data_IF_960269135117
#
_entry.id   IF_960269135117
#
_cell.length_a   1.000
_cell.length_b   1.000
_cell.length_c   1.000
_cell.angle_alpha   90.00
_cell.angle_beta   90.00
_cell.angle_gamma   90.00
#
_symmetry.space_group_name_H-M   'P 1'
#
loop_
_entity.id
_entity.type
_entity.pdbx_description
1 polymer ?
#
# COMPACT_ATOMS: atom_id res chain seq x y z
N UNK A 1 -6.07 41.10 -11.33
CA UNK A 1 -5.47 40.16 -9.89
C UNK A 1 -6.77 38.99 -10.50
N UNK A 2 -7.87 38.88 -9.99
CA UNK A 2 -8.93 37.94 -9.73
C UNK A 2 -8.65 36.96 -11.11
N UNK A 3 -8.60 37.58 -12.63
CA UNK A 3 -8.72 37.07 -13.55
C UNK A 3 -6.94 36.12 -13.84
N UNK A 4 -5.81 36.70 -13.19
CA UNK A 4 -4.57 35.83 -13.21
C UNK A 4 -4.85 34.69 -12.31
N UNK A 5 -5.40 34.22 -11.24
CA UNK A 5 -5.61 33.34 -10.32
C UNK A 5 -6.65 32.43 -10.77
N UNK A 6 -7.54 32.69 -11.84
CA UNK A 6 -8.48 32.07 -12.57
C UNK A 6 -7.52 31.17 -13.70
N UNK A 7 -6.51 32.35 -14.61
CA UNK A 7 -5.58 31.73 -15.20
C UNK A 7 -5.02 30.36 -14.35
N UNK A 8 -4.20 30.21 -14.03
CA UNK A 8 -3.12 29.71 -12.83
C UNK A 8 -4.37 28.43 -12.15
N UNK A 9 -5.39 28.61 -12.17
CA UNK A 9 -6.41 27.61 -11.52
C UNK A 9 -6.47 26.45 -12.47
N UNK A 10 -7.26 27.06 -14.20
CA UNK A 10 -7.13 26.68 -15.45
C UNK A 10 -5.86 25.83 -15.91
N UNK A 11 -4.90 26.12 -15.80
CA UNK A 11 -3.56 26.03 -16.17
C UNK A 11 -2.98 24.11 -15.26
N UNK A 12 -3.50 24.67 -13.82
CA UNK A 12 -2.93 23.56 -12.69
C UNK A 12 -3.77 22.49 -12.94
N UNK A 13 -5.33 22.64 -13.22
CA UNK A 13 -6.27 21.23 -13.59
C UNK A 13 -5.99 20.96 -15.20
N UNK A 14 -5.26 21.09 -16.02
CA UNK A 14 -5.14 20.63 -16.82
C UNK A 14 -4.16 19.96 -16.89
N UNK A 15 -2.90 20.44 -16.62
CA UNK A 15 -1.57 19.74 -15.85
C UNK A 15 -2.05 17.91 -15.05
N UNK A 16 -3.08 18.29 -13.85
CA UNK A 16 -3.55 17.47 -12.98
C UNK A 16 -4.17 16.47 -14.03
N UNK A 17 -4.81 16.78 -14.84
CA UNK A 17 -5.68 16.01 -16.02
C UNK A 17 -4.03 15.09 -16.45
N UNK A 18 -3.87 15.60 -17.73
CA UNK A 18 -2.65 15.24 -17.98
C UNK A 18 -1.92 14.16 -16.97
N UNK A 19 -0.99 14.56 -15.67
CA UNK A 19 -0.49 13.37 -14.90
C UNK A 19 -1.12 12.24 -14.69
N UNK A 20 -2.36 12.83 -14.51
CA UNK A 20 -3.57 10.98 -14.10
C UNK A 20 -4.06 10.39 -15.30
N UNK A 21 -3.47 10.64 -16.46
CA UNK A 21 -3.93 10.40 -17.78
C UNK A 21 -2.26 9.34 -18.17
N UNK A 22 -0.87 10.38 -18.12
CA UNK A 22 0.04 9.56 -18.15
C UNK A 22 0.38 8.38 -16.91
N UNK A 23 -0.09 8.43 -15.61
CA UNK A 23 -0.34 7.48 -14.29
C UNK A 23 -1.21 6.40 -15.18
N UNK A 24 -2.32 6.38 -15.67
CA UNK A 24 -3.20 5.42 -16.47
C UNK A 24 -1.98 4.73 -17.42
N UNK A 25 -1.41 5.11 -18.46
CA UNK A 25 -0.69 5.12 -19.22
C UNK A 25 0.38 4.46 -18.78
N UNK A 26 0.99 4.50 -17.69
CA UNK A 26 2.32 3.38 -16.96
C UNK A 26 1.54 2.56 -16.60
N UNK A 27 0.30 2.43 -16.02
CA UNK A 27 0.19 0.90 -15.48
C UNK A 27 -0.46 0.01 -16.19
N UNK A 28 -0.84 0.72 -17.34
CA UNK A 28 -0.83 0.23 -18.78
C UNK A 28 -0.21 -0.29 -19.27
N UNK A 29 1.27 0.11 -19.46
CA UNK A 29 2.59 -0.06 -20.26
C UNK A 29 3.16 -1.58 -18.86
N UNK A 30 2.91 -1.02 -17.89
CA UNK A 30 3.38 -2.11 -16.49
C UNK A 30 3.26 -3.34 -16.74
N UNK A 31 1.61 -3.53 -16.74
CA UNK A 31 0.77 -4.49 -17.25
C UNK A 31 1.12 -5.42 -18.25
N UNK A 32 1.35 -4.73 -19.59
CA UNK A 32 1.80 -5.03 -21.39
C UNK A 32 3.00 -5.73 -20.85
N UNK A 33 4.54 -5.20 -20.29
CA UNK A 33 5.67 -5.37 -20.38
C UNK A 33 5.61 -6.84 -19.51
N UNK A 34 4.90 -6.84 -18.51
CA UNK A 34 5.08 -7.89 -17.48
C UNK A 34 4.36 -9.07 -18.23
N UNK A 35 3.20 -9.04 -18.72
CA UNK A 35 2.42 -9.97 -19.88
C UNK A 35 3.75 -10.64 -20.78
N UNK A 36 3.97 -9.50 -21.11
CA UNK A 36 5.50 -10.25 -22.36
C UNK A 36 6.24 -10.57 -21.81
N UNK A 37 7.06 -10.01 -20.82
CA UNK A 37 8.12 -10.81 -19.77
C UNK A 37 8.17 -12.35 -19.10
N UNK A 38 6.18 -12.54 -18.64
CA UNK A 38 5.75 -13.84 -18.12
C UNK A 38 5.63 -14.39 -19.52
N UNK A 39 5.11 -14.25 -20.58
CA UNK A 39 5.32 -15.07 -21.86
C UNK A 39 6.45 -15.56 -22.30
N UNK A 40 7.65 -15.25 -22.03
CA UNK A 40 9.19 -15.26 -21.92
C UNK A 40 9.59 -16.05 -21.29
N UNK A 41 9.14 -16.42 -20.23
CA UNK A 41 9.70 -16.78 -19.20
C UNK A 41 8.72 -18.66 -18.49
N UNK A 42 8.03 -18.53 -19.55
CA UNK A 42 6.81 -19.62 -19.38
C UNK A 42 7.30 -21.15 -20.16
N UNK A 43 8.48 -20.83 -20.57
CA UNK A 43 9.18 -21.74 -21.47
C UNK A 43 10.36 -22.17 -20.81
N UNK A 44 10.76 -21.58 -19.52
CA UNK A 44 11.14 -22.19 -18.68
C UNK A 44 11.03 -22.94 -16.84
N UNK A 45 11.43 -24.08 -16.83
CA UNK A 45 10.45 -23.89 -15.10
C UNK A 45 8.78 -24.22 -14.78
N UNK A 46 8.47 -26.02 -14.13
CA UNK A 46 6.85 -25.53 -14.15
C UNK A 46 6.49 -25.27 -13.03
N UNK A 47 7.41 -24.60 -11.84
CA UNK A 47 7.04 -24.46 -10.57
C UNK A 47 6.73 -23.22 -10.12
N UNK A 48 6.92 -22.19 -11.08
CA UNK A 48 6.83 -20.30 -10.51
C UNK A 48 5.83 -20.20 -10.79
N UNK A 49 5.21 -19.87 -9.54
CA UNK A 49 3.46 -19.35 -8.88
C UNK A 49 3.27 -18.49 -9.69
N UNK A 50 2.07 -18.32 -10.70
CA UNK A 50 2.00 -16.73 -11.75
C UNK A 50 2.23 -15.42 -10.93
N UNK A 51 3.37 -14.34 -11.74
CA UNK A 51 2.76 -13.05 -10.65
C UNK A 51 2.05 -12.54 -10.13
N UNK A 52 0.26 -12.86 -10.60
CA UNK A 52 -0.75 -12.49 -10.55
C UNK A 52 -1.57 -12.78 -9.06
N UNK A 53 -0.63 -14.51 -9.41
CA UNK A 53 -1.03 -14.90 -7.68
C UNK A 53 -0.04 -14.54 -6.36
N UNK A 54 1.27 -13.88 -6.56
CA UNK A 54 2.03 -13.76 -5.70
C UNK A 54 1.58 -12.47 -5.26
N UNK A 55 1.06 -11.80 -6.63
CA UNK A 55 0.38 -10.22 -6.35
C UNK A 55 -0.94 -10.53 -5.33
N UNK A 56 -1.82 -11.21 -5.45
CA UNK A 56 -2.71 -11.71 -4.44
C UNK A 56 -2.89 -12.40 -3.48
N UNK A 57 -1.67 -12.96 -3.04
CA UNK A 57 -1.36 -13.49 -2.15
C UNK A 57 -0.49 -12.33 -1.16
N UNK A 58 0.10 -11.51 -1.79
CA UNK A 58 0.94 -10.13 -1.07
C UNK A 58 -0.24 -9.22 -0.44
N UNK A 59 -1.07 -8.77 -1.30
CA UNK A 59 -2.25 -7.95 -1.57
C UNK A 59 -3.21 -8.38 0.20
N UNK A 60 -3.56 -10.08 0.35
CA UNK A 60 -4.01 -10.82 1.31
C UNK A 60 -3.54 -10.34 2.58
N UNK A 61 -2.05 -10.84 2.31
CA UNK A 61 -1.34 -11.14 3.57
C UNK A 61 -1.31 -9.70 3.97
N UNK A 62 -0.67 -8.43 3.68
CA UNK A 62 -1.26 -7.04 3.92
C UNK A 62 -2.00 -6.52 4.50
N UNK A 63 -3.59 -7.25 4.27
CA UNK A 63 -5.11 -6.50 4.26
C UNK A 63 -5.32 -7.52 5.69
N UNK A 64 -4.66 -8.49 6.08
CA UNK A 64 -4.56 -9.80 7.16
C UNK A 64 -3.66 -8.95 8.74
N UNK A 65 -2.18 -8.64 7.78
CA UNK A 65 -1.01 -8.30 9.10
C UNK A 65 -1.93 -6.94 9.24
N UNK A 66 -2.29 -5.97 8.59
CA UNK A 66 -3.21 -4.60 8.95
C UNK A 66 -4.78 -4.69 9.86
N UNK A 67 -5.32 -5.71 9.54
CA UNK A 67 -6.65 -6.11 10.77
C UNK A 67 -6.03 -6.55 12.11
N UNK A 68 -5.20 -7.49 12.06
CA UNK A 68 -4.11 -7.90 12.98
C UNK A 68 -3.86 -6.79 13.87
N UNK A 69 -2.94 -6.03 13.50
CA UNK A 69 -1.87 -4.90 14.18
C UNK A 69 -3.30 -4.17 14.81
N UNK A 70 -4.73 -3.63 13.96
CA UNK A 70 -5.48 -2.60 14.20
C UNK A 70 -5.93 -3.43 15.41
N UNK A 71 -6.75 -4.50 15.28
CA UNK A 71 -7.24 -5.32 16.69
C UNK A 71 -5.89 -5.41 18.04
N UNK A 72 -4.88 -5.95 17.74
CA UNK A 72 -3.67 -6.25 18.79
C UNK A 72 -3.53 -4.87 19.50
N UNK A 73 -3.52 -3.39 18.36
CA UNK A 73 -3.68 -2.34 19.35
C UNK A 73 -5.09 -1.48 19.81
N UNK A 74 -5.98 -2.10 19.63
CA UNK A 74 -7.22 -1.92 20.42
C UNK A 74 -7.42 -2.80 21.61
N UNK A 75 -6.85 -3.88 21.69
CA UNK A 75 -6.58 -4.47 22.48
C UNK A 75 -5.54 -4.54 23.80
N UNK A 76 -4.64 -3.64 23.52
CA UNK A 76 -3.35 -3.31 24.43
C UNK A 76 -4.15 -1.97 24.82
N UNK A 77 -4.96 -0.86 24.02
CA UNK A 77 -5.54 0.21 24.18
C UNK A 77 -6.24 -0.46 25.55
N UNK A 78 -7.02 -1.27 25.05
CA UNK A 78 -8.12 -1.75 26.58
C UNK A 78 -7.41 -1.64 27.99
N UNK A 79 -6.06 -2.66 27.96
CA UNK A 79 -5.51 -3.18 28.71
C UNK A 79 -4.69 -2.13 29.73
N UNK A 80 -4.23 -1.15 28.50
CA UNK A 80 -3.48 0.23 29.45
C UNK A 80 -4.07 0.91 29.86
N UNK A 81 -5.78 1.17 29.53
CA UNK A 81 -6.71 1.55 29.71
C UNK A 81 -7.02 1.55 31.68
N UNK A 82 -7.59 -0.14 31.51
CA UNK A 82 -7.46 -0.69 32.68
C UNK A 82 -6.21 -0.58 33.96
N UNK A 83 -5.39 -0.75 33.11
CA UNK A 83 -4.42 -0.33 34.11
C UNK A 83 -3.61 0.36 34.75
N UNK A 84 -4.32 1.80 34.07
CA UNK A 84 -3.94 3.49 33.81
C UNK A 84 -2.81 3.70 34.07
N UNK A 85 -2.02 2.66 32.97
CA UNK A 85 -0.92 3.01 32.59
C UNK A 85 -0.61 3.13 30.57
N UNK A 86 0.77 3.97 30.15
CA UNK A 86 0.78 4.06 28.81
C UNK A 86 0.42 2.98 27.96
N UNK A 87 0.53 3.13 26.91
CA UNK A 87 0.36 2.05 25.48
C UNK A 87 1.42 1.21 25.45
N UNK A 88 2.52 1.90 25.50
CA UNK A 88 4.03 1.92 25.30
C UNK A 88 4.48 0.74 26.15
N UNK A 89 4.28 1.45 27.79
CA UNK A 89 5.13 0.13 28.87
C UNK A 89 4.28 -1.04 28.44
N UNK A 90 2.58 -1.12 28.04
CA UNK A 90 2.03 -2.54 27.98
C UNK A 90 2.92 -3.27 26.76
N UNK A 91 3.17 -2.61 25.39
CA UNK A 91 4.38 -2.90 24.24
C UNK A 91 6.11 -3.35 24.87
N UNK A 92 6.13 -2.51 25.97
CA UNK A 92 7.32 -2.98 26.60
C UNK A 92 6.80 -4.32 27.50
N UNK A 93 6.02 -4.33 28.02
CA UNK A 93 5.79 -5.92 29.46
C UNK A 93 5.77 -7.12 28.84
N UNK A 94 5.19 -7.49 27.57
CA UNK A 94 4.56 -7.76 26.43
C UNK A 94 6.37 -8.46 25.44
N UNK A 95 7.65 -7.53 25.62
CA UNK A 95 8.74 -7.74 24.97
C UNK A 95 8.54 -7.41 23.17
N UNK A 96 7.26 -6.76 22.61
CA UNK A 96 7.23 -6.21 21.46
C UNK A 96 7.26 -4.69 21.49
N UNK A 97 8.45 -4.51 19.95
CA UNK A 97 8.39 -2.96 19.68
C UNK A 97 7.31 -2.00 19.12
N UNK A 98 7.35 -1.02 19.06
CA UNK A 98 6.24 0.02 18.31
C UNK A 98 6.97 0.22 16.68
N UNK A 99 7.86 -0.49 16.91
CA UNK A 99 8.75 -0.14 15.60
C UNK A 99 8.73 -1.39 14.36
N UNK A 100 7.98 -1.15 12.89
CA UNK A 100 8.13 -2.51 12.16
C UNK A 100 9.26 -1.97 12.11
N UNK A 101 10.51 -2.69 12.21
CA UNK A 101 11.48 -2.81 11.20
C UNK A 101 12.07 -3.70 10.25
#
# INVERSE_FOLDING_TARGET
>A
MMTDIEGQIRELKAHLVELQLQRKYLDEKFIQLFKSAYQNSVDKEPDMESPVKIIAKHIKSLKTYNELRDVGLKLAQCVADEKNVSIGQIFEEIGISMKDE
#
